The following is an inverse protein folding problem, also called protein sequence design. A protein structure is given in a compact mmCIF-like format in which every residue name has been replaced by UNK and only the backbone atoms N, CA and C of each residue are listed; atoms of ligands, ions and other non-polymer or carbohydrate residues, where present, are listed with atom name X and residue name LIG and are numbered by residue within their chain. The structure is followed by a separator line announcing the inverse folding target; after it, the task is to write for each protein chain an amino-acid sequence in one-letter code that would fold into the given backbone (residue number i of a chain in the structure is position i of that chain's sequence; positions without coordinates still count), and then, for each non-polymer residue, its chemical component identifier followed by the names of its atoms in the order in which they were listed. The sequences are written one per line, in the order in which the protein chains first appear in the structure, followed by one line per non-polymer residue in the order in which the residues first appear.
data_IF_722187026748
#
_entry.id   IF_722187026748
#
_cell.length_a   1.000
_cell.length_b   1.000
_cell.length_c   1.000
_cell.angle_alpha   90.00
_cell.angle_beta   90.00
_cell.angle_gamma   90.00
#
_symmetry.space_group_name_H-M   'P 1'
#
loop_
_entity.id
_entity.type
_entity.pdbx_description
1 polymer ?
#
# COMPACT_ATOMS: atom_id res chain seq x y z
N UNK A 1 6.43 30.70 -28.14
CA UNK A 1 5.27 30.93 -27.81
C UNK A 1 4.67 29.87 -26.78
N UNK A 2 5.75 29.20 -25.99
CA UNK A 2 5.43 27.85 -25.20
C UNK A 2 5.93 27.71 -23.59
N UNK A 3 5.99 28.43 -22.95
CA UNK A 3 6.32 29.14 -21.70
C UNK A 3 5.21 29.75 -20.62
N UNK A 4 4.19 30.64 -21.76
CA UNK A 4 2.89 31.34 -20.79
C UNK A 4 1.59 30.38 -20.27
N UNK A 5 1.88 28.97 -20.85
CA UNK A 5 0.71 28.12 -20.46
C UNK A 5 1.10 27.39 -19.45
N UNK A 6 2.07 27.24 -19.52
CA UNK A 6 2.70 26.05 -18.11
C UNK A 6 2.78 26.64 -16.76
N UNK A 7 2.49 28.10 -16.86
CA UNK A 7 2.64 29.30 -15.80
C UNK A 7 0.95 29.78 -15.21
N UNK A 8 0.31 29.28 -16.28
CA UNK A 8 -1.29 29.56 -15.64
C UNK A 8 -1.50 27.92 -15.14
N UNK A 9 -1.76 26.83 -15.83
CA UNK A 9 -2.14 25.57 -15.24
C UNK A 9 -1.35 25.75 -13.86
N UNK A 10 -0.26 25.68 -13.65
CA UNK A 10 0.76 25.90 -12.41
C UNK A 10 -0.39 26.54 -11.18
N UNK A 11 -0.31 27.68 -11.52
CA UNK A 11 -1.26 28.92 -10.76
C UNK A 11 -2.39 28.21 -10.35
N UNK A 12 -3.25 27.33 -11.37
CA UNK A 12 -4.87 27.18 -11.02
C UNK A 12 -4.49 25.76 -10.02
N UNK A 13 -3.82 24.79 -10.42
CA UNK A 13 -3.61 24.16 -9.83
C UNK A 13 -3.05 24.20 -8.07
N UNK A 14 -2.32 25.12 -7.99
CA UNK A 14 -1.94 25.45 -6.36
C UNK A 14 -2.64 26.41 -6.01
N UNK A 15 -3.83 27.09 -6.77
CA UNK A 15 -4.63 28.04 -6.08
C UNK A 15 -6.03 26.17 -5.53
N UNK A 16 -6.18 25.45 -6.38
CA UNK A 16 -6.97 24.73 -5.91
C UNK A 16 -6.70 23.55 -4.82
N UNK A 17 -5.46 24.05 -4.77
CA UNK A 17 -4.65 23.09 -3.46
C UNK A 17 -5.11 23.56 -2.76
N UNK A 18 -4.45 25.12 -2.28
CA UNK A 18 -4.66 26.33 -1.34
C UNK A 18 -6.13 26.10 -0.46
N UNK A 19 -7.13 26.37 -1.38
CA UNK A 19 -8.12 26.21 -0.91
C UNK A 19 -9.09 25.56 -0.28
N UNK A 20 -8.54 24.46 -0.80
CA UNK A 20 -8.75 22.72 -0.51
C UNK A 20 -8.32 22.62 1.03
N UNK A 21 -7.17 22.88 1.25
CA UNK A 21 -6.60 22.93 2.41
C UNK A 21 -7.08 23.74 3.66
N UNK A 22 -7.38 24.83 3.47
CA UNK A 22 -8.34 26.01 3.94
C UNK A 22 -9.56 25.44 4.73
N UNK A 23 -10.06 25.01 3.29
CA UNK A 23 -11.16 24.16 4.00
C UNK A 23 -11.07 23.36 5.47
N UNK A 24 -10.18 22.43 5.11
CA UNK A 24 -9.78 21.13 5.87
C UNK A 24 -9.32 21.50 7.51
N UNK A 25 -8.52 23.05 7.16
CA UNK A 25 -7.92 23.64 8.37
C UNK A 25 -9.72 23.96 9.12
N UNK A 26 -10.16 24.88 8.51
CA UNK A 26 -11.98 25.17 9.36
C UNK A 26 -12.63 23.78 9.96
N UNK A 27 -11.99 22.43 9.19
CA UNK A 27 -12.98 21.08 9.61
C UNK A 27 -12.37 21.14 10.74
N UNK A 28 -11.20 20.86 10.80
CA UNK A 28 -10.16 20.46 11.69
C UNK A 28 -10.50 21.12 13.10
N UNK A 29 -10.27 22.51 12.97
CA UNK A 29 -11.00 23.27 14.27
C UNK A 29 -12.41 23.01 14.56
N UNK A 30 -13.16 22.78 13.84
CA UNK A 30 -14.52 22.02 14.68
C UNK A 30 -14.42 20.59 15.30
N UNK A 31 -13.25 20.30 14.91
CA UNK A 31 -13.02 18.82 15.71
C UNK A 31 -12.58 19.00 17.29
N UNK A 32 -13.03 18.26 17.99
CA UNK A 32 -12.73 18.13 19.51
C UNK A 32 -11.83 17.40 19.69
N UNK A 33 -10.03 17.08 19.34
CA UNK A 33 -9.30 16.16 19.80
C UNK A 33 -9.53 16.20 21.22
N UNK A 34 -9.31 17.05 22.02
CA UNK A 34 -9.28 17.08 23.76
C UNK A 34 -10.01 15.97 23.84
N UNK A 35 -11.40 15.77 23.52
CA UNK A 35 -12.22 15.22 24.36
C UNK A 35 -11.76 13.95 23.60
N UNK A 36 -11.83 13.71 22.40
CA UNK A 36 -11.57 12.22 22.63
C UNK A 36 -10.15 11.58 22.82
N UNK A 37 -9.35 12.32 22.94
CA UNK A 37 -7.85 12.16 23.20
C UNK A 37 -8.23 11.64 24.86
N UNK A 38 -8.71 12.61 25.57
CA UNK A 38 -9.18 12.16 26.99
C UNK A 38 -9.90 11.17 27.58
N UNK A 39 -10.75 10.49 26.75
CA UNK A 39 -11.77 9.74 27.03
C UNK A 39 -10.70 8.63 26.26
N UNK A 40 -10.02 8.72 25.76
CA UNK A 40 -9.11 7.03 25.02
C UNK A 40 -7.92 7.34 26.20
N UNK A 41 -7.64 8.20 26.89
CA UNK A 41 -6.11 8.03 27.97
C UNK A 41 -6.89 9.33 29.10
N UNK A 42 -7.60 8.88 29.77
CA UNK A 42 -8.36 9.21 30.96
C UNK A 42 -6.57 10.01 32.34
N UNK A 43 -7.12 10.80 32.88
CA UNK A 43 -5.97 11.24 33.75
C UNK A 43 -5.16 11.74 33.36
N UNK A 44 -4.81 12.05 31.69
CA UNK A 44 -3.73 12.89 31.22
C UNK A 44 -3.80 13.87 30.28
N UNK A 45 -3.68 15.37 30.14
CA UNK A 45 -4.30 16.14 29.70
C UNK A 45 -3.52 16.49 28.59
N UNK A 46 -4.11 16.19 27.00
CA UNK A 46 -3.30 16.65 26.12
C UNK A 46 -3.43 18.20 25.34
N UNK A 47 -2.69 18.38 24.90
CA UNK A 47 -1.98 19.68 24.21
C UNK A 47 -1.88 19.15 23.05
N UNK A 48 -3.29 20.23 21.88
CA UNK A 48 -3.12 19.92 20.42
C UNK A 48 -2.49 20.97 19.84
N UNK A 49 -1.65 20.89 18.78
CA UNK A 49 -0.78 21.13 18.20
C UNK A 49 -1.19 21.58 16.40
N UNK A 50 -2.57 22.55 16.54
CA UNK A 50 -3.09 22.96 15.28
C UNK A 50 -2.57 23.81 14.57
N UNK A 51 -1.94 23.85 13.45
CA UNK A 51 -1.13 24.78 12.95
C UNK A 51 -1.84 26.46 12.61
N UNK A 52 -1.63 27.46 12.59
CA UNK A 52 -2.62 28.54 12.59
C UNK A 52 -2.83 28.85 11.41
N UNK A 53 -1.88 28.27 10.11
CA UNK A 53 -2.00 28.58 9.00
C UNK A 53 -2.09 27.17 7.96
N UNK A 54 -2.82 26.71 6.68
CA UNK A 54 -2.75 25.83 5.64
C UNK A 54 -1.58 25.58 5.37
N UNK A 55 -0.98 26.43 5.23
CA UNK A 55 0.57 26.10 4.53
C UNK A 55 1.48 25.52 5.32
N UNK A 56 0.91 25.52 6.90
CA UNK A 56 1.95 24.69 8.07
C UNK A 56 1.31 22.94 8.07
N UNK A 57 0.39 23.14 7.84
CA UNK A 57 -0.47 21.55 7.84
C UNK A 57 0.46 20.38 7.33
N UNK A 58 0.72 19.58 8.37
CA UNK A 58 1.64 18.79 7.63
C UNK A 58 0.46 17.61 6.79
N UNK A 59 1.14 16.99 5.70
CA UNK A 59 0.01 16.12 5.12
C UNK A 59 0.70 14.92 4.07
N UNK A 60 0.11 14.34 3.93
CA UNK A 60 0.67 13.16 3.30
C UNK A 60 -0.27 11.98 2.94
N UNK A 61 -0.25 11.48 1.76
CA UNK A 61 -1.20 10.57 0.91
C UNK A 61 -2.56 11.08 1.19
N UNK A 62 -3.74 10.07 1.76
CA UNK A 62 -5.09 11.11 2.18
C UNK A 62 -5.35 11.79 3.39
N UNK A 63 -4.23 12.03 4.04
CA UNK A 63 -4.52 12.43 5.46
C UNK A 63 -4.00 14.03 5.80
N UNK A 64 -4.57 14.51 6.50
CA UNK A 64 -3.76 15.66 7.21
C UNK A 64 -3.00 15.10 8.68
N UNK A 65 -2.22 15.55 9.09
CA UNK A 65 -1.24 14.59 10.53
C UNK A 65 -1.55 16.12 11.53
N UNK A 66 -2.11 16.14 12.92
CA UNK A 66 -2.21 17.14 13.76
C UNK A 66 -1.37 16.69 15.05
N UNK A 67 -0.43 16.75 15.29
CA UNK A 67 0.24 16.62 16.57
C UNK A 67 -0.35 16.77 18.00
N UNK A 68 -0.95 15.59 18.89
CA UNK A 68 -1.02 16.12 20.07
C UNK A 68 0.30 15.36 20.99
N UNK A 69 0.47 16.51 22.31
CA UNK A 69 1.19 15.83 23.56
C UNK A 69 0.83 15.85 24.76
N UNK A 70 0.66 14.88 25.42
CA UNK A 70 0.32 14.63 26.74
C UNK A 70 0.88 15.20 27.98
N UNK A 71 0.36 15.28 28.94
CA UNK A 71 0.94 16.05 30.20
C UNK A 71 2.32 15.24 30.64
N UNK A 72 2.68 14.27 30.14
CA UNK A 72 3.40 12.82 30.45
C UNK A 72 4.55 13.01 29.65
N UNK A 73 4.61 13.48 28.38
CA UNK A 73 5.21 13.86 27.81
C UNK A 73 5.12 12.74 26.20
N UNK A 74 4.10 11.73 26.36
CA UNK A 74 3.56 11.10 25.46
C UNK A 74 3.10 11.60 24.08
N UNK A 75 3.48 11.20 23.16
CA UNK A 75 2.90 12.21 21.50
C UNK A 75 2.24 11.45 20.83
N UNK A 76 0.91 11.93 20.13
CA UNK A 76 0.48 11.19 18.93
C UNK A 76 0.53 12.09 18.02
N UNK A 77 -0.24 11.43 16.89
CA UNK A 77 -0.87 12.23 15.83
C UNK A 77 -2.14 11.79 15.67
N UNK A 78 -2.94 12.90 15.43
CA UNK A 78 -4.33 12.51 14.80
C UNK A 78 -4.33 12.99 13.60
N UNK A 79 -5.17 11.46 13.01
CA UNK A 79 -5.09 11.51 11.03
C UNK A 79 -5.91 11.72 11.01
N UNK A 80 -6.52 12.70 10.04
CA UNK A 80 -7.61 13.69 9.57
C UNK A 80 -7.76 13.06 8.44
N UNK A 81 -8.80 12.80 7.60
CA UNK A 81 -9.19 12.61 6.45
C UNK A 81 -9.31 13.56 5.19
N UNK A 82 -8.56 13.75 4.25
CA UNK A 82 -8.64 15.05 3.58
C UNK A 82 -9.92 15.25 2.80
N UNK A 83 -10.00 13.87 1.91
CA UNK A 83 -11.14 13.45 1.31
C UNK A 83 -12.01 12.12 1.75
N UNK A 84 -13.28 12.07 1.79
CA UNK A 84 -14.09 10.88 2.10
C UNK A 84 -14.23 10.04 0.68
N UNK A 85 -13.83 9.37 0.57
CA UNK A 85 -14.00 8.38 -0.61
C UNK A 85 -15.30 7.34 0.28
N UNK A 86 -15.88 6.68 -0.69
CA UNK A 86 -16.47 5.31 -1.21
C UNK A 86 -15.72 4.54 0.18
N UNK A 87 -16.91 3.99 1.70
CA UNK A 87 -15.97 3.06 2.21
C UNK A 87 -14.84 3.85 2.98
N UNK A 88 -14.45 4.85 3.36
CA UNK A 88 -13.64 5.70 3.94
C UNK A 88 -13.86 5.03 5.38
N UNK A 89 -14.73 4.79 5.92
CA UNK A 89 -15.28 4.23 7.72
C UNK A 89 -14.61 2.84 7.92
N UNK A 90 -14.90 2.04 6.41
CA UNK A 90 -14.22 0.62 7.04
C UNK A 90 -12.74 0.77 6.79
N UNK A 91 -12.18 1.99 5.26
CA UNK A 91 -10.68 1.61 5.09
C UNK A 91 -9.73 2.19 6.68
N UNK A 92 -10.73 2.79 7.55
CA UNK A 92 -10.06 3.46 8.83
C UNK A 92 -10.49 2.49 9.39
N UNK A 93 -11.25 2.10 9.79
CA UNK A 93 -10.79 0.22 10.82
C UNK A 93 -10.30 0.02 10.07
N UNK A 94 -10.21 -0.66 9.06
CA UNK A 94 -8.55 -1.79 8.99
C UNK A 94 -7.43 -1.79 8.83
N UNK A 95 -7.58 -0.45 8.79
CA UNK A 95 -5.78 0.75 8.97
C UNK A 95 -5.54 0.52 10.82
N UNK A 96 -6.55 0.70 11.29
CA UNK A 96 -6.24 0.37 12.72
C UNK A 96 -6.15 -0.60 13.28
N UNK A 97 -7.01 -1.59 12.81
CA UNK A 97 -6.37 -2.69 13.48
C UNK A 97 -5.35 -3.75 12.54
N UNK A 98 -5.15 -3.27 11.38
CA UNK A 98 -3.64 -4.38 11.21
C UNK A 98 -2.58 -3.05 12.05
N UNK A 99 -2.63 -1.86 12.38
CA UNK A 99 -1.73 -1.54 13.23
C UNK A 99 -1.67 -2.12 14.55
N UNK A 100 -2.82 -2.34 15.20
CA UNK A 100 -3.29 -3.18 16.41
C UNK A 100 -2.36 -4.32 16.15
N UNK A 101 -2.74 -5.05 15.60
CA UNK A 101 -2.44 -6.82 15.38
C UNK A 101 -1.00 -6.61 14.88
N UNK A 102 -0.29 -5.78 14.12
CA UNK A 102 1.10 -5.68 13.98
C UNK A 102 1.75 -5.34 15.65
N UNK A 103 1.63 -4.70 16.15
CA UNK A 103 2.28 -4.03 17.20
C UNK A 103 1.87 -4.94 18.50
N UNK A 104 0.31 -6.15 18.22
CA UNK A 104 0.77 -7.03 19.05
C UNK A 104 1.68 -7.87 19.53
N UNK A 105 1.78 -8.03 17.86
CA UNK A 105 2.80 -9.23 17.43
C UNK A 105 4.07 -9.49 17.28
N UNK A 106 4.27 -7.51 18.42
CA UNK A 106 5.93 -7.29 19.11
C UNK A 106 6.44 -6.72 17.91
N UNK A 107 5.92 -6.35 16.23
CA UNK A 107 6.69 -5.39 15.58
C UNK A 107 6.88 -3.68 15.86
N UNK A 108 7.66 -3.06 15.44
CA UNK A 108 8.21 -2.13 15.92
C UNK A 108 7.61 -1.06 14.97
N UNK A 109 5.97 -1.07 15.14
CA UNK A 109 5.02 0.10 14.40
C UNK A 109 4.30 1.01 15.51
N UNK A 110 3.83 1.93 15.06
CA UNK A 110 3.16 2.64 15.82
C UNK A 110 1.94 2.03 16.46
N UNK A 111 1.40 2.32 16.98
CA UNK A 111 -0.18 1.96 17.81
C UNK A 111 -1.17 3.12 17.30
N UNK A 112 -2.18 1.90 16.86
CA UNK A 112 -3.19 3.31 16.95
C UNK A 112 -4.61 2.87 17.71
N UNK A 113 -5.35 4.12 17.49
CA UNK A 113 -6.70 4.21 18.60
C UNK A 113 -7.10 5.33 18.23
N UNK A 114 -8.53 4.25 17.69
CA UNK A 114 -10.25 4.60 17.14
C UNK A 114 -10.61 5.51 18.82
N UNK A 115 -11.47 7.04 18.11
CA UNK A 115 -12.11 7.40 19.32
C UNK A 115 -13.30 6.67 19.53
N UNK A 116 -14.25 6.77 20.52
CA UNK A 116 -15.02 5.99 20.73
C UNK A 116 -16.81 6.39 19.81
N UNK A 117 -16.62 7.75 19.44
CA UNK A 117 -17.71 8.32 18.50
C UNK A 117 -17.56 7.71 17.21
N UNK A 118 -18.21 7.13 16.44
CA UNK A 118 -18.35 6.25 15.29
C UNK A 118 -18.40 6.96 14.22
N UNK A 119 -18.57 8.38 14.62
CA UNK A 119 -19.30 9.39 13.48
C UNK A 119 -17.95 10.61 12.73
N UNK A 120 -16.84 10.13 13.74
CA UNK A 120 -15.86 10.50 13.33
C UNK A 120 -14.75 9.99 12.36
N UNK A 121 -14.27 10.78 11.41
CA UNK A 121 -13.29 10.41 10.25
C UNK A 121 -12.07 10.87 10.52
N UNK A 122 -11.51 10.95 12.04
CA UNK A 122 -10.45 10.87 11.84
C UNK A 122 -9.81 9.72 13.19
N UNK A 123 -8.44 8.98 13.15
CA UNK A 123 -7.80 8.16 14.65
C UNK A 123 -6.44 8.55 14.42
N UNK A 124 -6.02 8.07 16.19
CA UNK A 124 -4.81 8.69 16.55
C UNK A 124 -3.51 7.36 16.48
N UNK A 125 -2.19 8.18 16.38
CA UNK A 125 -1.33 7.03 16.16
C UNK A 125 -0.28 7.48 17.40
N UNK A 126 0.36 6.27 17.88
CA UNK A 126 1.46 6.60 18.48
C UNK A 126 2.35 7.51 17.60
N UNK A 127 2.94 8.60 18.19
CA UNK A 127 3.76 9.23 17.35
C UNK A 127 5.68 8.43 17.40
N UNK A 128 5.84 8.08 16.74
CA UNK A 128 7.46 7.45 16.78
C UNK A 128 8.52 8.72 16.79
N UNK A 129 8.91 8.72 17.57
CA UNK A 129 10.27 9.59 17.66
C UNK A 129 12.14 9.05 17.23
N UNK A 130 11.94 9.46 16.03
CA UNK A 130 12.93 9.18 15.18
C UNK A 130 13.76 9.85 14.04
N UNK A 131 14.31 10.13 12.93
CA UNK A 131 14.57 10.70 12.04
C UNK A 131 14.44 9.57 10.57
N UNK A 132 13.59 9.77 9.87
CA UNK A 132 13.85 9.13 8.68
C UNK A 132 15.23 8.71 8.09
N UNK A 133 15.22 7.45 7.91
CA UNK A 133 16.33 7.08 7.02
C UNK A 133 16.06 7.47 5.32
N UNK A 134 16.61 8.11 4.76
CA UNK A 134 16.35 8.07 3.52
C UNK A 134 17.41 6.93 3.05
N UNK A 135 16.47 6.36 1.89
CA UNK A 135 16.45 5.25 0.65
C UNK A 135 17.18 5.60 -0.74
N UNK A 136 18.02 5.46 -1.35
CA UNK A 136 19.03 3.72 -0.67
C UNK A 136 19.75 4.51 0.43
N UNK A 137 20.15 3.11 1.31
CA UNK A 137 20.41 3.14 2.71
C UNK A 137 22.60 3.29 1.90
N UNK A 138 22.81 3.44 1.13
CA UNK A 138 23.86 3.48 0.10
C UNK A 138 24.80 5.15 0.41
N UNK A 139 23.44 5.62 0.23
CA UNK A 139 23.88 7.10 0.05
C UNK A 139 25.13 7.85 1.38
N UNK A 140 25.91 7.13 1.74
CA UNK A 140 26.63 7.90 2.48
C UNK A 140 26.19 8.59 4.08
N UNK A 141 25.15 8.85 4.14
CA UNK A 141 24.87 9.18 5.32
C UNK A 141 25.18 8.34 6.55
N UNK A 142 24.73 7.33 6.76
CA UNK A 142 25.03 6.32 7.95
C UNK A 142 26.43 5.57 7.74
N UNK A 143 27.19 5.17 9.22
CA UNK A 143 28.49 4.84 8.82
C UNK A 143 28.35 3.17 8.69
N UNK A 144 29.16 2.34 8.42
CA UNK A 144 29.09 1.08 8.27
C UNK A 144 28.41 0.42 9.10
N UNK A 145 28.80 0.63 10.38
CA UNK A 145 27.93 -0.01 11.97
C UNK A 145 26.93 0.24 11.79
N UNK A 146 26.14 1.84 11.79
CA UNK A 146 24.94 1.88 11.55
C UNK A 146 24.46 1.09 10.61
N UNK A 147 24.85 1.18 9.68
CA UNK A 147 23.96 0.35 8.12
C UNK A 147 23.64 -0.96 8.80
N UNK A 148 25.01 -1.42 9.04
CA UNK A 148 24.47 -3.00 9.39
C UNK A 148 24.05 -3.42 10.24
N UNK A 149 23.79 -2.34 11.51
CA UNK A 149 22.73 -2.58 12.25
C UNK A 149 21.33 -2.23 12.01
N UNK A 150 21.20 -1.12 10.96
CA UNK A 150 20.27 -0.95 10.54
C UNK A 150 19.07 -2.21 9.56
N UNK A 151 20.15 -2.95 8.98
CA UNK A 151 19.71 -4.13 7.95
C UNK A 151 19.65 -5.42 9.02
N UNK A 152 19.89 -5.54 10.15
CA UNK A 152 19.88 -6.51 10.92
C UNK A 152 18.72 -6.06 11.59
N UNK A 153 18.41 -4.93 11.90
CA UNK A 153 16.96 -4.14 12.12
C UNK A 153 15.83 -4.99 11.44
N UNK A 154 16.24 -4.65 9.85
CA UNK A 154 15.17 -4.62 8.88
C UNK A 154 14.78 -6.59 8.95
N UNK A 155 15.93 -7.20 8.81
CA UNK A 155 16.14 -8.18 8.67
C UNK A 155 15.21 -9.01 10.40
N UNK A 156 15.08 -8.12 11.27
CA UNK A 156 14.42 -8.70 12.79
C UNK A 156 12.91 -8.34 12.64
N UNK A 157 12.73 -7.41 11.59
CA UNK A 157 11.30 -6.79 11.31
C UNK A 157 10.35 -7.79 10.71
N UNK A 158 11.43 -8.38 9.25
CA UNK A 158 10.58 -9.03 8.27
C UNK A 158 10.60 -10.63 9.08
N UNK A 159 11.54 -11.06 9.84
CA UNK A 159 11.22 -12.42 10.48
C UNK A 159 9.89 -12.59 10.97
N UNK A 160 9.95 -11.51 12.04
CA UNK A 160 8.99 -10.90 12.88
C UNK A 160 7.27 -11.18 12.07
N UNK A 161 7.21 -10.09 11.14
CA UNK A 161 6.13 -10.03 9.98
C UNK A 161 5.81 -11.35 9.48
N UNK A 162 7.01 -12.43 8.87
CA UNK A 162 6.51 -13.48 8.60
C UNK A 162 5.91 -14.38 9.29
N UNK A 163 5.86 -14.20 10.54
CA UNK A 163 5.09 -15.22 11.46
C UNK A 163 3.59 -14.89 11.70
N UNK A 164 3.47 -13.58 11.13
CA UNK A 164 2.10 -13.30 11.11
C UNK A 164 1.24 -13.86 9.63
N UNK A 165 0.02 -14.62 9.91
CA UNK A 165 -0.77 -15.45 8.96
C UNK A 165 -2.04 -15.09 9.46
N UNK A 166 -2.61 -15.53 8.11
CA UNK A 166 -4.11 -15.39 7.74
C UNK A 166 -4.39 -15.98 7.27
N UNK A 167 -5.72 -17.06 7.01
CA UNK A 167 -6.31 -17.78 5.96
C UNK A 167 -7.01 -17.33 5.33
N UNK A 168 -7.70 -15.89 5.24
CA UNK A 168 -8.20 -15.60 3.65
C UNK A 168 -7.21 -14.87 3.17
N UNK A 169 -7.53 -14.10 2.13
CA UNK A 169 -7.45 -12.90 1.64
C UNK A 169 -8.36 -11.41 1.57
N UNK A 170 -7.53 -10.61 2.16
CA UNK A 170 -8.55 -9.53 2.77
C UNK A 170 -8.13 -8.62 3.24
N UNK A 171 -8.70 -7.74 4.30
CA UNK A 171 -8.04 -6.81 5.10
C UNK A 171 -8.48 -7.18 6.78
N UNK A 172 -7.93 -6.94 7.47
CA UNK A 172 -7.80 -7.42 9.28
C UNK A 172 -9.24 -6.29 9.45
N UNK A 173 -10.37 -6.71 9.90
CA UNK A 173 -11.72 -6.20 10.69
C UNK A 173 -11.70 -6.43 11.71
N UNK A 174 -12.27 -5.61 12.69
CA UNK A 174 -12.69 -6.24 13.79
C UNK A 174 -14.30 -6.64 13.36
N UNK A 175 -15.15 -7.33 14.10
CA UNK A 175 -16.40 -7.53 14.05
C UNK A 175 -17.14 -6.50 15.06
N UNK A 176 -17.98 -5.85 14.38
CA UNK A 176 -18.74 -4.94 15.40
C UNK A 176 -19.44 -5.37 17.08
N UNK A 177 -19.97 -6.35 16.86
CA UNK A 177 -21.12 -7.31 17.65
C UNK A 177 -20.17 -8.09 18.29
N UNK A 178 -19.14 -9.12 17.87
CA UNK A 178 -18.33 -10.02 18.74
C UNK A 178 -17.06 -9.30 19.02
N UNK A 179 -16.59 -8.47 18.45
CA UNK A 179 -15.34 -7.48 19.08
C UNK A 179 -14.11 -8.50 18.49
N UNK A 180 -14.67 -9.37 17.83
CA UNK A 180 -13.53 -10.57 17.03
C UNK A 180 -12.86 -10.42 16.38
N UNK A 181 -11.52 -10.85 15.87
CA UNK A 181 -10.57 -10.37 14.92
C UNK A 181 -11.15 -10.85 13.48
N UNK A 182 -11.20 -10.81 12.48
CA UNK A 182 -11.51 -11.47 11.07
C UNK A 182 -10.73 -10.65 10.25
N UNK A 183 -10.96 -11.64 9.15
CA UNK A 183 -10.21 -10.84 7.81
C UNK A 183 -11.81 -10.87 7.04
N UNK A 184 -11.81 -9.55 6.85
CA UNK A 184 -12.83 -8.81 6.05
C UNK A 184 -12.48 -8.74 4.17
N UNK A 185 -13.51 -8.05 3.65
CA UNK A 185 -13.15 -8.00 2.42
C UNK A 185 -11.85 -6.94 1.99
N UNK A 186 -11.24 -7.53 0.87
CA UNK A 186 -10.09 -6.75 0.16
C UNK A 186 -10.27 -5.34 -0.13
N UNK A 187 -9.77 -4.22 0.98
CA UNK A 187 -10.06 -3.09 1.05
C UNK A 187 -8.87 -2.44 -0.07
N UNK A 188 -9.09 -2.10 -1.13
CA UNK A 188 -8.52 -1.93 -2.51
C UNK A 188 -8.94 -0.84 -2.94
N UNK A 189 -8.51 0.90 -3.22
CA UNK A 189 -9.11 1.48 -4.02
C UNK A 189 -9.11 0.92 -5.79
N UNK A 190 -8.09 0.02 -5.77
CA UNK A 190 -8.08 -0.38 -7.06
C UNK A 190 -8.92 -1.61 -7.63
N UNK A 191 -9.61 -1.99 -6.34
CA UNK A 191 -10.57 -3.00 -7.05
C UNK A 191 -11.88 -2.88 -6.03
N UNK A 192 -12.27 -1.62 -6.09
CA UNK A 192 -13.99 -1.61 -5.27
C UNK A 192 -15.07 -1.28 -6.21
N UNK A 193 -16.00 -0.94 -6.25
CA UNK A 193 -17.00 -0.55 -6.46
C UNK A 193 -17.91 0.69 -6.45
N UNK A 194 -18.81 1.50 -6.91
CA UNK A 194 -19.55 2.48 -6.15
C UNK A 194 -20.42 2.63 -5.22
N UNK A 195 -21.04 1.15 -5.54
CA UNK A 195 -22.34 0.95 -4.24
C UNK A 195 -21.93 0.18 -3.03
N UNK A 196 -22.57 -0.09 -1.86
CA UNK A 196 -21.81 -1.20 -0.86
C UNK A 196 -22.66 -2.45 -1.38
N UNK A 197 -21.61 -3.40 -0.90
CA UNK A 197 -20.28 -3.55 -0.03
C UNK A 197 -19.10 -2.60 0.17
N UNK A 198 -19.42 -1.88 -1.43
CA UNK A 198 -17.56 -1.18 -1.99
C UNK A 198 -16.77 -1.93 -2.26
N UNK A 199 -16.36 -2.95 -1.34
CA UNK A 199 -15.04 -3.97 -1.55
C UNK A 199 -15.30 -5.60 -1.57
N UNK A 200 -14.72 -6.22 -2.40
CA UNK A 200 -15.00 -7.34 -2.92
C UNK A 200 -14.30 -8.12 -1.46
N UNK A 201 -14.87 -9.57 -0.99
CA UNK A 201 -14.44 -11.01 -0.56
C UNK A 201 -14.88 -10.78 0.87
N UNK A 202 -14.35 -11.20 1.94
CA UNK A 202 -12.93 -12.31 2.17
C UNK A 202 -13.19 -13.04 0.94
N UNK A 203 -11.91 -13.47 0.89
CA UNK A 203 -11.46 -14.51 -0.17
C UNK A 203 -10.60 -15.84 0.14
N UNK A 204 -11.45 -17.28 -0.06
CA UNK A 204 -10.45 -18.29 0.30
C UNK A 204 -9.56 -18.61 -0.36
N UNK A 205 -8.77 -17.80 -1.41
CA UNK A 205 -7.98 -18.03 -2.08
C UNK A 205 -7.76 -16.91 -2.94
N UNK A 206 -6.42 -16.54 -3.31
CA UNK A 206 -5.88 -16.02 -4.31
C UNK A 206 -6.41 -15.86 -6.16
N UNK A 207 -6.64 -17.02 -6.09
CA UNK A 207 -8.12 -17.24 -7.27
C UNK A 207 -8.99 -17.07 -7.22
N UNK A 208 -9.47 -17.42 -5.93
CA UNK A 208 -11.01 -16.52 -6.24
C UNK A 208 -10.82 -14.78 -5.71
N UNK A 209 -9.97 -14.50 -5.53
CA UNK A 209 -9.68 -12.79 -5.58
C UNK A 209 -9.61 -12.21 -7.23
N UNK A 210 -8.84 -12.97 -7.94
CA UNK A 210 -8.46 -12.86 -9.17
C UNK A 210 -10.04 -13.26 -9.86
N UNK A 211 -9.75 -14.16 -9.90
CA UNK A 211 -11.30 -14.21 -10.83
C UNK A 211 -12.77 -13.59 -10.47
N UNK A 212 -12.62 -12.81 -8.94
CA UNK A 212 -13.71 -11.53 -8.72
C UNK A 212 -13.34 -10.46 -9.45
N UNK A 213 -11.57 -10.45 -9.56
CA UNK A 213 -11.69 -8.88 -9.95
C UNK A 213 -11.83 -9.06 -11.93
N UNK A 214 -11.44 -10.23 -11.85
CA UNK A 214 -11.53 -10.61 -13.89
C UNK A 214 -13.06 -10.16 -13.93
N UNK A 215 -13.78 -10.74 -13.10
CA UNK A 215 -15.37 -10.61 -13.49
C UNK A 215 -15.94 -9.33 -12.99
N UNK A 216 -15.63 -8.70 -12.02
CA UNK A 216 -15.52 -7.37 -12.32
C UNK A 216 -15.34 -6.76 -13.24
N UNK A 217 -14.03 -6.60 -14.01
CA UNK A 217 -14.11 -6.06 -15.30
C UNK A 217 -14.63 -6.18 -16.14
N UNK A 218 -14.56 -7.78 -16.41
CA UNK A 218 -15.76 -7.81 -17.85
C UNK A 218 -17.45 -7.52 -17.72
N UNK A 219 -17.57 -6.96 -16.46
CA UNK A 219 -18.78 -6.18 -16.21
C UNK A 219 -19.09 -5.02 -16.98
N UNK A 220 -17.82 -4.55 -16.14
CA UNK A 220 -17.64 -3.20 -16.42
C UNK A 220 -17.20 -3.05 -18.32
N UNK A 221 -16.75 -3.60 -18.54
CA UNK A 221 -17.30 -4.20 -20.22
C UNK A 221 -18.19 -4.09 -20.93
N UNK A 222 -18.68 -4.65 -20.57
CA UNK A 222 -19.88 -4.78 -20.39
C UNK A 222 -21.03 -3.55 -20.65
N UNK A 223 -20.71 -2.96 -19.56
CA UNK A 223 -21.66 -1.86 -19.63
C UNK A 223 -20.89 -0.64 -20.33
N UNK A 224 -19.80 -0.47 -20.86
CA UNK A 224 -19.22 0.49 -21.67
C UNK A 224 -17.93 1.60 -20.46
N UNK A 225 -17.72 1.35 -19.18
CA UNK A 225 -17.55 1.73 -18.32
C UNK A 225 -15.84 1.39 -18.32
N UNK A 226 -15.33 0.48 -18.97
CA UNK A 226 -14.12 0.21 -18.97
C UNK A 226 -13.38 -0.16 -20.62
N UNK A 227 -12.68 0.51 -20.37
CA UNK A 227 -11.67 -0.09 -22.27
C UNK A 227 -12.22 0.35 -23.11
N UNK A 228 -13.01 2.04 -23.19
CA UNK A 228 -14.12 2.11 -24.22
C UNK A 228 -13.47 2.29 -25.96
N UNK A 229 -12.13 2.15 -25.55
CA UNK A 229 -11.42 2.53 -26.86
C UNK A 229 -11.59 1.31 -27.91
N UNK A 230 -11.71 -0.21 -26.71
CA UNK A 230 -11.79 -1.16 -27.50
C UNK A 230 -12.35 -2.21 -26.94
N UNK A 231 -13.80 -2.27 -26.69
CA UNK A 231 -14.05 -2.80 -25.74
C UNK A 231 -13.97 -4.98 -25.86
N UNK A 232 -14.30 -5.24 -27.43
CA UNK A 232 -14.17 -6.22 -27.61
C UNK A 232 -12.73 -6.98 -27.49
N UNK A 233 -11.90 -6.53 -27.99
CA UNK A 233 -10.36 -7.19 -27.70
C UNK A 233 -10.54 -7.00 -25.94
N UNK A 234 -10.51 -6.28 -25.22
CA UNK A 234 -10.29 -6.49 -23.83
C UNK A 234 -11.48 -7.56 -23.23
N UNK A 235 -12.33 -7.27 -23.84
CA UNK A 235 -13.33 -8.71 -23.33
C UNK A 235 -13.04 -10.25 -23.10
N UNK A 236 -12.20 -10.36 -24.66
CA UNK A 236 -11.47 -11.46 -25.03
C UNK A 236 -10.28 -11.99 -24.39
N UNK A 237 -9.85 -10.77 -23.72
CA UNK A 237 -8.22 -11.05 -23.09
C UNK A 237 -8.56 -10.92 -21.67
N UNK A 238 -9.90 -10.77 -21.06
CA UNK A 238 -10.39 -11.12 -19.50
C UNK A 238 -10.90 -12.56 -19.42
N UNK A 239 -11.90 -12.61 -20.73
CA UNK A 239 -12.39 -14.23 -20.86
C UNK A 239 -11.25 -15.15 -20.59
N UNK A 240 -9.94 -15.00 -21.41
CA UNK A 240 -8.90 -15.81 -21.67
C UNK A 240 -8.22 -15.90 -20.17
N UNK A 241 -7.96 -14.43 -19.47
CA UNK A 241 -7.48 -14.58 -18.23
C UNK A 241 -8.47 -15.55 -17.82
N UNK A 242 -9.31 -15.21 -17.55
CA UNK A 242 -10.70 -16.17 -16.36
C UNK A 242 -9.99 -17.84 -16.61
N UNK A 243 -9.94 -17.92 -17.90
CA UNK A 243 -10.11 -19.19 -18.35
C UNK A 243 -8.60 -19.91 -17.42
N UNK A 244 -7.54 -19.09 -17.98
CA UNK A 244 -6.11 -19.51 -17.59
C UNK A 244 -6.13 -19.65 -16.00
N UNK A 245 -6.33 -18.42 -15.21
CA UNK A 245 -6.55 -18.66 -13.46
C UNK A 245 -7.18 -19.80 -13.40
N UNK A 246 -8.25 -20.01 -13.88
CA UNK A 246 -9.14 -21.49 -13.20
C UNK A 246 -8.31 -23.09 -13.56
N UNK A 247 -7.60 -22.73 -14.78
CA UNK A 247 -7.15 -24.10 -15.26
C UNK A 247 -5.70 -23.92 -14.84
N UNK A 248 -4.98 -22.73 -14.60
CA UNK A 248 -3.42 -22.78 -13.79
C UNK A 248 -3.88 -21.82 -12.23
N UNK A 249 -3.98 -22.57 -11.71
CA UNK A 249 -4.26 -21.79 -10.43
C UNK A 249 -3.20 -21.53 -9.33
N UNK A 250 -2.07 -21.85 -9.73
CA UNK A 250 -0.56 -21.53 -8.79
C UNK A 250 -0.15 -19.93 -10.06
N UNK A 251 -0.85 -19.57 -10.54
CA UNK A 251 -0.77 -18.07 -11.76
C UNK A 251 -1.32 -16.46 -10.75
N UNK A 252 -2.61 -17.63 -10.01
CA UNK A 252 -2.93 -16.64 -9.33
C UNK A 252 -2.55 -16.39 -7.64
N UNK A 253 -1.16 -15.80 -7.77
CA UNK A 253 -0.74 -15.16 -6.76
C UNK A 253 -0.62 -13.62 -6.56
N UNK A 254 -0.62 -12.96 -5.17
CA UNK A 254 -0.68 -11.95 -4.98
C UNK A 254 1.00 -11.37 -5.33
N UNK A 255 1.72 -12.13 -4.33
CA UNK A 255 3.42 -11.95 -4.12
C UNK A 255 3.80 -13.19 -4.01
N UNK A 256 4.88 -14.04 -3.76
CA UNK A 256 5.61 -15.11 -3.92
C UNK A 256 6.20 -14.78 -2.35
N UNK A 257 6.46 -16.17 -1.73
CA UNK A 257 7.44 -15.36 -0.43
C UNK A 257 8.75 -14.96 -1.02
N UNK A 258 9.00 -15.98 -2.02
CA UNK A 258 10.08 -14.96 -2.61
C UNK A 258 10.71 -13.93 -2.95
N UNK A 259 9.38 -13.26 -3.54
CA UNK A 259 9.39 -11.76 -4.15
C UNK A 259 8.90 -10.69 -2.89
N UNK A 260 7.75 -11.48 -2.03
CA UNK A 260 7.58 -10.19 -0.37
C UNK A 260 9.00 -10.68 0.77
N UNK A 261 9.99 -11.27 0.42
CA UNK A 261 10.62 -11.15 1.07
C UNK A 261 12.43 -11.05 0.30
N UNK A 262 12.16 -10.68 -0.70
CA UNK A 262 13.88 -10.31 -1.32
C UNK A 262 13.79 -9.08 -0.93
N UNK A 263 15.56 -8.62 -1.29
CA UNK A 263 16.17 -7.56 -0.69
C UNK A 263 15.12 -6.24 -1.07
N UNK A 264 14.80 -5.73 -0.32
CA UNK A 264 14.49 -4.20 -0.09
C UNK A 264 14.95 -3.41 -1.12
N UNK A 265 14.45 -2.06 -2.04
CA UNK A 265 15.10 -1.39 -2.88
C UNK A 265 15.66 -0.21 -2.29
N UNK A 266 15.48 -0.14 -0.90
CA UNK A 266 16.71 0.49 0.27
C UNK A 266 17.78 -0.12 0.30
N UNK A 267 18.16 -1.37 0.25
CA UNK A 267 19.44 -2.03 0.38
C UNK A 267 20.39 -2.47 -1.29
N UNK A 268 19.64 -1.62 -2.47
CA UNK A 268 20.03 -2.63 -3.71
C UNK A 268 20.74 -1.39 -3.99
N UNK A 269 22.15 -1.65 -4.58
CA UNK A 269 22.90 -0.64 -5.45
C UNK A 269 22.29 -0.06 -6.60
N UNK A 270 22.16 1.31 -6.59
CA UNK A 270 21.13 1.98 -7.44
C UNK A 270 21.67 1.70 -8.94
N UNK A 271 23.40 1.87 -9.17
CA UNK A 271 23.77 1.70 -10.46
C UNK A 271 23.94 0.12 -11.36
N UNK A 272 24.29 -0.83 -10.60
CA UNK A 272 24.09 -1.90 -10.53
C UNK A 272 22.79 -2.42 -10.99
N UNK A 273 21.81 -2.17 -10.36
CA UNK A 273 20.08 -2.38 -10.57
C UNK A 273 19.83 -1.85 -12.01
N UNK A 274 20.87 -0.25 -11.90
CA UNK A 274 20.04 -0.31 -13.90
C UNK A 274 20.90 -0.21 -14.57
N UNK A 275 22.20 -1.42 -14.22
CA UNK A 275 23.24 -1.68 -15.10
C UNK A 275 22.43 -3.21 -15.56
N UNK A 276 21.61 -3.63 -14.18
CA UNK A 276 20.98 -5.24 -14.82
C UNK A 276 21.78 -6.20 -14.15
N UNK A 277 22.52 -5.59 -13.77
CA UNK A 277 23.67 -6.64 -12.50
C UNK A 277 22.88 -7.51 -11.76
N UNK A 278 23.14 -8.68 -11.51
CA UNK A 278 22.04 -9.67 -10.77
C UNK A 278 23.31 -10.26 -10.00
N UNK A 279 24.18 -10.24 -9.24
CA UNK A 279 24.84 -10.34 -8.62
C UNK A 279 24.06 -8.94 -7.10
N UNK A 280 24.65 -9.99 -6.10
CA UNK A 280 23.72 -9.09 -4.70
C UNK A 280 24.66 -8.16 -4.27
N UNK A 281 24.81 -7.18 -4.05
CA UNK A 281 25.64 -6.00 -3.07
C UNK A 281 25.59 -6.43 -2.19
N UNK A 282 26.76 -5.91 -1.05
CA UNK A 282 27.03 -6.01 0.13
C UNK A 282 26.16 -5.74 1.37
N UNK A 283 25.05 -4.96 0.76
CA UNK A 283 23.75 -4.71 1.84
C UNK A 283 23.03 -5.99 1.75
N UNK A 284 22.64 -6.95 0.12
CA UNK A 284 21.79 -7.56 0.63
C UNK A 284 22.19 -9.56 0.96
N UNK A 285 23.87 -9.30 0.72
CA UNK A 285 24.78 -9.93 1.10
C UNK A 285 24.44 -10.44 3.03
N UNK A 286 24.55 -8.75 3.43
CA UNK A 286 24.29 -8.86 5.17
C UNK A 286 22.72 -9.23 5.06
N UNK A 287 21.69 -8.22 4.83
CA UNK A 287 20.51 -9.18 4.99
C UNK A 287 20.30 -10.81 5.05
N UNK A 288 21.36 -11.06 4.09
CA UNK A 288 20.84 -12.54 3.93
C UNK A 288 21.47 -13.10 5.05
N UNK A 289 23.04 -13.23 5.13
CA UNK A 289 23.19 -13.32 6.80
C UNK A 289 22.55 -13.44 7.41
N UNK A 290 22.30 -11.76 8.08
CA UNK A 290 21.05 -11.37 9.42
C UNK A 290 19.89 -12.61 8.96
N UNK A 291 19.62 -13.07 8.13
CA UNK A 291 18.36 -14.12 8.25
C UNK A 291 18.89 -15.56 8.90
N UNK A 292 20.39 -15.78 8.18
CA UNK A 292 20.80 -17.31 8.28
C UNK A 292 20.83 -17.03 10.07
N UNK A 293 21.27 -16.12 10.25
CA UNK A 293 21.97 -15.88 11.91
C UNK A 293 21.10 -16.28 12.55
N UNK A 294 19.12 -15.76 12.43
CA UNK A 294 18.40 -15.84 13.10
C UNK A 294 17.28 -17.29 12.57
N UNK A 295 17.90 -18.19 12.13
CA UNK A 295 17.63 -19.23 11.76
C UNK A 295 16.80 -19.58 10.67
N UNK A 296 16.50 -18.41 9.51
CA UNK A 296 15.35 -18.24 8.68
C UNK A 296 16.57 -18.40 7.59
N UNK A 297 17.12 -19.31 7.24
CA UNK A 297 17.72 -20.08 5.31
C UNK A 297 16.60 -19.53 4.58
N UNK A 298 15.27 -19.76 5.26
CA UNK A 298 14.54 -19.69 4.10
C UNK A 298 13.98 -18.22 3.71
N UNK A 299 14.07 -17.29 4.60
CA UNK A 299 14.31 -15.87 3.89
C UNK A 299 15.62 -15.76 3.19
N UNK A 300 16.84 -16.22 3.98
CA UNK A 300 18.20 -15.49 2.96
C UNK A 300 18.20 -16.07 1.88
N UNK A 301 17.22 -17.62 1.53
CA UNK A 301 17.39 -17.61 0.22
C UNK A 301 16.38 -17.04 -1.11
N UNK A 302 15.17 -16.33 -0.28
CA UNK A 302 14.57 -15.13 -0.76
C UNK A 302 14.97 -13.99 -1.50
N UNK A 303 15.96 -14.01 -0.36
CA UNK A 303 17.28 -12.60 -0.94
C UNK A 303 18.13 -12.93 -2.02
N UNK A 304 18.52 -14.18 -1.80
CA UNK A 304 19.77 -14.54 -2.96
C UNK A 304 19.40 -15.06 -4.11
N UNK A 305 18.04 -15.05 -4.45
CA UNK A 305 16.91 -15.68 -5.75
C UNK A 305 16.05 -14.77 -6.16
N UNK A 306 16.58 -13.52 -5.36
CA UNK A 306 15.24 -12.37 -4.97
C UNK A 306 15.39 -11.19 -6.41
N UNK A 307 16.49 -11.45 -6.75
CA UNK A 307 17.45 -10.72 -8.08
C UNK A 307 16.38 -10.55 -8.86
N UNK A 308 15.59 -11.53 -9.58
CA UNK A 308 14.95 -11.52 -10.52
C UNK A 308 13.20 -10.63 -10.61
N UNK A 309 13.07 -10.85 -9.17
CA UNK A 309 11.74 -9.33 -8.85
C UNK A 309 12.77 -8.30 -8.69
N UNK A 310 13.42 -7.69 -8.53
CA UNK A 310 14.15 -6.13 -8.79
C UNK A 310 14.48 -5.79 -10.47
N UNK A 311 13.97 -6.45 -11.45
CA UNK A 311 14.51 -5.53 -12.55
C UNK A 311 13.23 -3.91 -12.42
N UNK A 312 13.92 -3.23 -13.23
CA UNK A 312 12.90 -1.61 -13.41
C UNK A 312 11.45 -2.16 -13.98
N UNK A 313 11.28 -3.16 -14.52
CA UNK A 313 9.92 -3.51 -15.11
C UNK A 313 9.38 -4.34 -14.59
N UNK A 314 9.38 -4.52 -13.54
CA UNK A 314 8.62 -6.02 -12.31
C UNK A 314 7.03 -5.33 -12.66
N UNK A 315 6.78 -6.20 -13.32
CA UNK A 315 4.94 -6.56 -13.67
C UNK A 315 4.03 -6.70 -12.48
N UNK A 316 3.69 -5.51 -12.01
CA UNK A 316 2.59 -5.76 -10.92
C UNK A 316 1.28 -5.82 -11.42
N UNK A 317 -0.08 -5.81 -10.73
CA UNK A 317 -1.20 -6.53 -10.90
C UNK A 317 -1.20 -4.70 -12.12
N UNK A 318 -1.37 -3.79 -12.23
CA UNK A 318 -1.04 -2.29 -12.93
C UNK A 318 -0.35 -2.88 -14.62
N UNK A 319 0.68 -3.69 -14.16
CA UNK A 319 1.25 -3.96 -15.40
C UNK A 319 0.96 -4.95 -16.38
N UNK A 320 -0.36 -6.03 -15.72
CA UNK A 320 -0.89 -6.90 -16.62
C UNK A 320 -2.22 -5.70 -17.32
N UNK A 321 -2.60 -5.04 -16.76
CA UNK A 321 -3.96 -3.84 -16.99
C UNK A 321 -3.21 -3.34 -17.84
N UNK A 322 -1.55 -2.25 -17.64
CA UNK A 322 -0.80 -2.09 -18.74
C UNK A 322 -0.34 -3.40 -19.81
N UNK A 323 0.02 -4.64 -19.86
CA UNK A 323 0.73 -5.10 -20.96
C UNK A 323 -0.98 -5.77 -21.60
N UNK A 324 -2.24 -5.44 -20.85
CA UNK A 324 -3.34 -5.63 -21.50
C UNK A 324 -3.74 -4.80 -22.39
N UNK A 325 -3.68 -3.48 -21.90
CA UNK A 325 -3.18 -2.43 -22.87
C UNK A 325 -2.36 -2.04 -24.11
N UNK A 326 -1.41 -2.07 -23.48
CA UNK A 326 -0.17 -2.24 -24.62
C UNK A 326 -0.49 -3.47 -25.93
N UNK A 327 -1.12 -4.93 -25.59
CA UNK A 327 -1.38 -5.36 -26.36
C UNK A 327 -2.82 -5.10 -27.23
N UNK A 328 -3.56 -3.95 -26.87
CA UNK A 328 -4.46 -3.84 -27.30
C UNK A 328 -4.65 -2.56 -28.15
N UNK A 329 -3.52 -1.56 -27.69
CA UNK A 329 -3.21 -0.19 -28.25
C UNK A 329 -1.69 -0.14 -29.10
N UNK A 330 -0.47 -1.70 -28.63
CA UNK A 330 0.55 -1.26 -29.20
C UNK A 330 0.46 -1.96 -30.65
N UNK A 331 1.77 -1.49 -31.50
CA UNK A 331 1.92 -1.65 -32.76
C UNK A 331 1.55 -3.14 -33.15
N UNK A 332 1.29 -3.79 -32.08
CA UNK A 332 1.27 -5.48 -32.65
C UNK A 332 0.23 -5.65 -32.51
N UNK A 333 -1.10 -5.02 -31.86
CA UNK A 333 -2.60 -5.39 -32.12
C UNK A 333 -2.87 -6.16 -33.40
N UNK A 334 -2.65 -5.86 -34.61
CA UNK A 334 -2.70 -6.00 -35.91
C UNK A 334 -2.30 -7.85 -35.59
N UNK A 335 -1.44 -8.48 -34.95
CA UNK A 335 -0.74 -9.69 -35.14
C UNK A 335 -0.70 -10.52 -34.82
N UNK A 336 -2.13 -10.51 -33.60
CA UNK A 336 -2.84 -11.60 -33.10
C UNK A 336 -3.52 -12.60 -34.05
N UNK A 337 -4.39 -12.08 -35.26
CA UNK A 337 -4.64 -12.71 -36.09
C UNK A 337 -4.25 -13.35 -36.88
N UNK A 338 -2.50 -13.66 -36.85
CA UNK A 338 -1.68 -14.42 -37.88
C UNK A 338 -0.97 -15.53 -37.26
N UNK A 339 -1.30 -15.57 -35.52
CA UNK A 339 -0.80 -16.84 -35.02
C UNK A 339 -1.68 -18.02 -34.65
N UNK A 340 -2.44 -18.02 -35.70
CA UNK A 340 -3.84 -19.38 -35.77
C UNK A 340 -3.45 -20.05 -36.83
N UNK A 341 -2.65 -19.94 -37.54
CA UNK A 341 -2.63 -21.03 -38.74
C UNK A 341 -1.71 -21.66 -39.26
N UNK A 342 -0.40 -22.04 -38.55
CA UNK A 342 1.13 -22.99 -38.63
C UNK A 342 0.88 -23.91 -37.68
N UNK A 343 -0.10 -24.72 -37.02
CA UNK A 343 0.19 -25.83 -36.10
C UNK A 343 -1.17 -27.02 -37.01
N UNK A 344 -0.67 -26.53 -38.06
CA UNK A 344 -1.32 -28.21 -38.91
C UNK A 344 -0.32 -28.66 -40.07
N UNK A 345 0.44 -29.69 -39.35
CA UNK A 345 0.62 -30.77 -40.13
C UNK A 345 1.13 -31.89 -39.45
#
# INVERSE_FOLDING_TARGET
MSTETNAHEISEQVSEEDEDLTAVLEKIHQIDFYKHAVELRPGFTPVVSIPADASSLQHGGMNVHIPLTFSDGVEWLARVRLESAPGAKLIMKSEIETMRVLKASGLSVPNAFKPKDPDVDFFFVEFLNGSACTAPIADGTLTDQQQRNLIRSIASFYVSLSGIKFAQVGSVIREPVTNELKVGPLISPDFCQDDPPFFFGPFESSTHRYLAHIERVIREIEQGSAFTDDPPSAYVAHLWLRDLIQNTPRLAYTASKSEAFAAPLALVDVEAFFNGVNELSPNEEELAKAYEESGRADLAACVSAGKVYQPPDVVTEKTIEEWVAAKINGPYGGKVAALKLSTQK
#
